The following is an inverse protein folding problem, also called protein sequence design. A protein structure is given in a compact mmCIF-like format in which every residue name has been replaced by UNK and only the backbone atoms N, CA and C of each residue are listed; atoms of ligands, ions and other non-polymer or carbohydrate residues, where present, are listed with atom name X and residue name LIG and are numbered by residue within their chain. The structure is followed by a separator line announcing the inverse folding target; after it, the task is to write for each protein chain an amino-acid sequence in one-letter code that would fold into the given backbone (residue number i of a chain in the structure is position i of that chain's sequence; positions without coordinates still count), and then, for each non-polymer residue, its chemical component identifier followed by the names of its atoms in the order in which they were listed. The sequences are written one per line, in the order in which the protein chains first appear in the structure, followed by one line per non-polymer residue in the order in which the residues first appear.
data_IF_313233796857
#
_entry.id   IF_313233796857
#
_cell.length_a   1.000
_cell.length_b   1.000
_cell.length_c   1.000
_cell.angle_alpha   90.00
_cell.angle_beta   90.00
_cell.angle_gamma   90.00
#
_symmetry.space_group_name_H-M   'P 1'
#
loop_
_entity.id
_entity.type
_entity.pdbx_description
1 polymer ?
#
# COMPACT_ATOMS: atom_id res chain seq x y z
N UNK A 1 3.92 6.19 15.40
CA UNK A 1 4.21 4.84 15.73
C UNK A 1 5.08 4.33 14.26
N UNK A 2 6.06 2.95 14.51
CA UNK A 2 6.43 2.38 12.52
C UNK A 2 6.34 0.87 13.73
N UNK A 3 5.81 0.32 12.67
CA UNK A 3 5.64 -0.60 12.88
C UNK A 3 6.14 -1.65 12.29
N UNK A 4 7.04 -3.28 11.69
CA UNK A 4 7.13 -3.88 10.85
C UNK A 4 7.33 -5.51 11.13
N UNK A 5 7.10 -6.09 10.65
CA UNK A 5 6.84 -7.43 10.53
C UNK A 5 8.56 -7.93 10.07
N UNK A 6 9.03 -8.61 10.87
CA UNK A 6 10.36 -9.40 10.63
C UNK A 6 10.40 -11.24 10.68
N UNK A 7 11.25 -11.31 9.80
CA UNK A 7 11.16 -13.00 9.31
C UNK A 7 11.48 -13.81 10.45
N UNK A 8 11.23 -14.47 10.53
CA UNK A 8 11.05 -15.82 11.93
C UNK A 8 10.96 -17.21 11.16
N UNK A 9 10.81 -17.78 10.18
CA UNK A 9 10.76 -18.85 9.16
C UNK A 9 9.56 -18.73 9.29
N UNK A 10 8.38 -18.46 10.23
CA UNK A 10 6.61 -18.57 9.81
C UNK A 10 6.72 -17.63 8.18
N UNK A 11 4.91 -18.05 8.08
CA UNK A 11 4.71 -17.11 7.02
C UNK A 11 4.42 -15.44 7.58
N UNK A 12 4.17 -15.15 8.48
CA UNK A 12 3.45 -14.12 9.19
C UNK A 12 4.27 -13.41 9.85
N UNK A 13 5.82 -13.77 10.25
CA UNK A 13 6.65 -13.09 10.46
C UNK A 13 6.44 -13.03 12.15
N UNK A 14 7.38 -12.03 12.60
CA UNK A 14 6.97 -11.45 14.13
C UNK A 14 6.92 -10.13 14.38
N UNK A 15 5.80 -9.45 14.97
CA UNK A 15 5.81 -8.01 15.51
C UNK A 15 7.06 -7.47 16.16
N UNK A 16 7.49 -5.93 15.38
CA UNK A 16 8.49 -5.85 15.99
C UNK A 16 7.71 -4.02 15.91
N UNK A 17 8.21 -3.62 16.45
CA UNK A 17 8.26 -1.40 16.90
C UNK A 17 9.75 -1.12 16.68
N UNK A 18 9.42 -0.09 15.39
CA UNK A 18 10.78 0.06 14.63
C UNK A 18 11.11 1.90 15.24
N UNK A 19 12.18 2.45 15.50
CA UNK A 19 12.60 3.53 15.89
C UNK A 19 12.38 4.79 14.84
N UNK A 20 11.51 5.95 15.27
CA UNK A 20 11.70 6.95 14.32
C UNK A 20 12.64 7.40 12.97
N UNK A 21 14.00 6.99 13.24
CA UNK A 21 15.12 7.34 12.28
C UNK A 21 15.23 5.92 11.90
N UNK A 22 14.43 4.68 11.84
CA UNK A 22 14.76 3.05 11.06
C UNK A 22 15.90 2.58 11.26
N UNK A 23 16.80 2.76 12.71
CA UNK A 23 17.78 2.25 13.16
C UNK A 23 17.73 1.20 14.07
N UNK A 24 17.12 1.58 14.48
CA UNK A 24 16.92 0.35 16.22
C UNK A 24 15.38 -0.34 15.71
N UNK A 25 14.89 -1.66 16.30
CA UNK A 25 13.61 -2.10 16.87
C UNK A 25 13.58 -2.96 17.87
N UNK A 26 12.67 -3.37 18.79
CA UNK A 26 12.15 -4.21 19.89
C UNK A 26 11.33 -5.12 19.39
N UNK A 27 11.26 -6.55 19.12
CA UNK A 27 10.01 -7.57 19.21
C UNK A 27 8.86 -7.53 19.96
N UNK A 28 7.83 -7.69 19.77
CA UNK A 28 6.77 -7.23 20.64
C UNK A 28 6.02 -8.27 21.00
N UNK A 29 6.32 -9.46 21.02
CA UNK A 29 5.69 -11.01 20.95
C UNK A 29 4.73 -10.71 22.32
N UNK A 30 5.24 -10.16 23.28
CA UNK A 30 4.23 -10.13 24.45
C UNK A 30 2.87 -9.72 24.48
N UNK A 31 3.04 -8.51 23.32
CA UNK A 31 1.95 -7.50 22.96
C UNK A 31 1.23 -8.64 22.10
N UNK A 32 1.42 -9.16 20.66
CA UNK A 32 0.97 -9.48 19.74
C UNK A 32 2.45 -10.43 18.91
N UNK A 33 2.10 -11.51 18.47
CA UNK A 33 2.48 -12.30 18.10
C UNK A 33 3.22 -12.04 16.77
N UNK A 34 2.11 -10.98 16.05
CA UNK A 34 2.02 -10.77 14.26
C UNK A 34 1.46 -9.54 14.41
N UNK A 35 1.40 -8.56 12.85
CA UNK A 35 0.83 -7.47 12.98
C UNK A 35 -0.89 -8.14 12.48
N UNK A 36 -1.14 -9.04 12.57
CA UNK A 36 -2.51 -9.62 12.05
C UNK A 36 -3.30 -9.52 13.86
N UNK A 37 -2.34 -10.44 14.05
CA UNK A 37 -3.02 -10.52 15.61
C UNK A 37 -2.97 -9.07 16.70
N UNK A 38 -2.50 -8.03 16.63
CA UNK A 38 -2.54 -7.16 16.61
C UNK A 38 -4.11 -6.13 16.29
N UNK A 39 -3.97 -6.29 14.68
CA UNK A 39 -5.36 -5.44 14.28
C UNK A 39 -6.30 -6.60 14.84
N UNK A 40 -6.78 -7.69 15.28
CA UNK A 40 -7.45 -8.18 15.23
C UNK A 40 -8.31 -7.91 16.97
N UNK A 41 -6.95 -7.15 17.67
CA UNK A 41 -7.36 -6.51 18.75
C UNK A 41 -7.13 -5.34 19.48
N UNK A 42 -7.00 -4.46 18.11
CA UNK A 42 -6.27 -2.94 18.25
C UNK A 42 -7.09 -2.21 19.41
N UNK A 43 -7.89 -2.42 20.15
CA UNK A 43 -8.08 -1.94 21.42
C UNK A 43 -7.45 -1.90 22.12
N UNK A 44 -6.60 -3.43 22.54
CA UNK A 44 -5.98 -3.73 23.72
C UNK A 44 -4.13 -3.36 23.31
N UNK A 45 -4.44 -4.16 21.82
CA UNK A 45 -2.74 -4.15 21.40
C UNK A 45 -2.33 -2.78 21.13
N UNK A 46 -2.93 -1.92 20.32
CA UNK A 46 -2.39 -0.12 19.47
C UNK A 46 -1.68 0.64 21.40
N UNK A 47 -2.75 0.65 21.89
CA UNK A 47 -2.06 1.60 23.43
C UNK A 47 -0.54 1.03 23.92
N UNK A 48 -0.99 -0.39 23.42
CA UNK A 48 0.91 -0.88 24.36
C UNK A 48 1.43 -0.66 23.19
N UNK A 49 1.41 -1.12 21.80
CA UNK A 49 2.30 -0.49 20.68
C UNK A 49 3.07 0.98 20.98
N UNK A 50 2.10 1.39 21.14
CA UNK A 50 2.43 2.86 21.12
C UNK A 50 3.70 2.90 22.44
N UNK A 51 3.21 2.54 23.61
CA UNK A 51 4.33 2.57 24.48
C UNK A 51 5.35 1.72 24.81
N UNK A 52 5.24 1.00 23.77
CA UNK A 52 6.73 0.14 22.89
C UNK A 52 7.11 1.09 22.46
N UNK A 53 7.02 1.65 21.45
CA UNK A 53 7.49 2.94 20.75
C UNK A 53 8.15 4.03 21.45
N UNK A 54 7.67 4.57 22.40
CA UNK A 54 7.93 5.42 22.96
C UNK A 54 9.42 4.86 23.91
N UNK A 55 9.08 3.68 24.61
CA UNK A 55 10.00 3.26 25.70
C UNK A 55 11.49 3.20 24.65
N UNK A 56 11.29 2.38 23.01
CA UNK A 56 12.29 2.33 22.14
C UNK A 56 12.94 3.82 21.97
N UNK A 57 12.44 4.75 22.14
CA UNK A 57 12.56 6.06 21.89
C UNK A 57 13.62 6.45 22.89
N UNK A 58 13.50 6.59 23.91
CA UNK A 58 14.06 6.82 24.98
C UNK A 58 14.91 5.58 25.52
N UNK A 59 14.88 4.30 25.34
CA UNK A 59 16.18 3.49 25.69
C UNK A 59 15.82 3.03 26.81
N UNK A 60 14.59 2.54 27.39
CA UNK A 60 13.88 2.03 28.22
C UNK A 60 13.88 0.54 27.94
N UNK A 61 14.02 -0.18 26.82
CA UNK A 61 13.65 -1.44 26.71
C UNK A 61 15.16 -2.31 25.85
N UNK A 62 15.48 -3.43 26.19
CA UNK A 62 16.14 -3.61 24.64
C UNK A 62 16.15 -3.83 23.50
N UNK A 63 17.13 -3.57 22.67
CA UNK A 63 16.78 -3.14 20.97
C UNK A 63 18.11 -3.50 20.23
N UNK A 64 17.54 -4.20 18.89
CA UNK A 64 18.28 -4.42 18.29
C UNK A 64 18.47 -3.65 16.79
N UNK A 65 19.42 -3.80 16.28
CA UNK A 65 19.45 -2.89 14.93
C UNK A 65 18.69 -3.60 14.25
N UNK A 66 17.81 -2.29 13.37
CA UNK A 66 17.07 -2.58 12.43
C UNK A 66 17.57 -3.03 11.09
N UNK A 67 16.64 -3.64 10.29
CA UNK A 67 17.70 -4.14 8.80
C UNK A 67 15.99 -3.99 8.02
N UNK A 68 16.05 -3.49 6.68
CA UNK A 68 15.26 -3.52 6.27
C UNK A 68 15.32 -5.57 5.15
N UNK A 69 16.42 -5.68 5.14
CA UNK A 69 16.13 -6.88 4.39
C UNK A 69 15.74 -8.15 5.31
N UNK A 70 15.61 -7.96 6.85
CA UNK A 70 15.25 -8.54 7.61
C UNK A 70 13.34 -8.75 7.72
N UNK A 71 12.94 -7.47 7.17
CA UNK A 71 11.63 -7.42 7.15
C UNK A 71 10.89 -8.36 6.12
N UNK A 72 9.89 -8.55 6.31
CA UNK A 72 8.44 -8.87 5.69
C UNK A 72 7.53 -7.56 5.20
N UNK A 73 6.58 -7.72 3.97
CA UNK A 73 5.70 -7.01 4.04
C UNK A 73 5.26 -6.59 5.18
N UNK A 74 4.88 -5.46 5.88
CA UNK A 74 4.01 -5.24 7.30
C UNK A 74 2.63 -6.37 7.72
N UNK A 75 1.93 -6.74 6.73
CA UNK A 75 1.04 -7.87 6.89
C UNK A 75 1.93 -8.80 5.21
N UNK A 76 2.23 -10.20 5.75
CA UNK A 76 2.96 -11.10 4.43
C UNK A 76 1.99 -11.43 4.02
N UNK A 77 0.35 -11.50 4.45
CA UNK A 77 -0.57 -11.81 3.90
C UNK A 77 -1.73 -11.35 4.67
N UNK A 78 -2.79 -10.86 4.00
CA UNK A 78 -4.09 -10.16 4.78
C UNK A 78 -5.42 -10.57 4.16
N UNK A 79 -6.30 -10.84 4.34
CA UNK A 79 -7.47 -11.32 4.39
C UNK A 79 -8.68 -10.83 3.01
N UNK A 80 -7.96 -9.45 2.73
CA UNK A 80 -8.28 -8.62 1.45
C UNK A 80 -7.03 -7.43 1.02
N UNK A 81 -6.69 -7.55 -0.34
CA UNK A 81 -6.04 -6.43 -1.14
C UNK A 81 -7.43 -5.99 -1.70
N UNK A 82 -7.52 -4.39 -1.65
CA UNK A 82 -8.03 -3.81 -2.56
C UNK A 82 -7.66 -2.39 -2.84
N UNK A 83 -7.75 -2.15 -4.40
CA UNK A 83 -6.99 -0.91 -4.84
C UNK A 83 -7.91 -0.03 -6.00
N UNK A 84 -7.95 0.82 -5.41
CA UNK A 84 -8.93 2.20 -5.85
C UNK A 84 -8.12 3.25 -6.79
N UNK A 85 -8.91 3.27 -7.72
CA UNK A 85 -8.31 4.33 -8.85
C UNK A 85 -8.99 5.86 -8.12
N UNK A 86 -7.76 6.52 -7.04
CA UNK A 86 -8.45 7.75 -6.59
C UNK A 86 -8.06 8.81 -7.32
N UNK A 87 -7.20 9.29 -8.34
CA UNK A 87 -6.40 10.16 -8.89
C UNK A 87 -7.55 9.71 -10.38
N UNK A 88 -8.69 10.44 -10.60
CA UNK A 88 -9.59 10.28 -11.76
C UNK A 88 -8.59 11.34 -12.97
N UNK A 89 -7.86 12.34 -12.62
CA UNK A 89 -7.38 12.68 -13.56
C UNK A 89 -6.63 12.30 -14.72
N UNK A 90 -5.73 11.09 -13.87
CA UNK A 90 -4.54 10.14 -14.94
C UNK A 90 -5.77 9.22 -15.43
N UNK A 91 -7.05 8.59 -14.82
CA UNK A 91 -7.85 7.94 -16.45
C UNK A 91 -8.06 9.01 -17.43
N UNK A 92 -8.63 10.24 -17.24
CA UNK A 92 -8.85 11.07 -18.43
C UNK A 92 -7.55 11.12 -19.35
N UNK A 93 -6.49 11.45 -18.63
CA UNK A 93 -5.42 11.66 -19.33
C UNK A 93 -4.92 10.57 -20.53
N UNK A 94 -5.22 9.20 -19.73
CA UNK A 94 -4.95 7.80 -20.62
C UNK A 94 -6.09 7.63 -21.72
N UNK A 95 -7.54 7.82 -21.23
CA UNK A 95 -8.69 8.09 -22.03
C UNK A 95 -8.46 9.31 -23.22
N UNK A 96 -7.92 10.33 -22.41
CA UNK A 96 -8.25 11.62 -24.28
C UNK A 96 -6.88 11.06 -25.21
N UNK A 97 -5.64 10.60 -24.50
CA UNK A 97 -4.79 9.85 -25.67
C UNK A 97 -4.94 8.78 -26.32
N UNK A 98 -6.43 7.85 -25.70
CA UNK A 98 -6.62 6.91 -26.49
C UNK A 98 -8.33 7.67 -27.25
N UNK A 99 -8.08 8.73 -27.57
CA UNK A 99 -9.47 9.30 -28.21
C UNK A 99 -10.91 9.01 -27.39
N UNK A 100 -10.65 9.10 -26.13
CA UNK A 100 -12.45 8.11 -25.27
C UNK A 100 -12.70 9.22 -24.49
N UNK A 101 -13.81 9.50 -24.49
CA UNK A 101 -14.52 10.77 -23.72
C UNK A 101 -14.84 9.62 -22.62
N UNK A 102 -14.44 10.41 -21.65
CA UNK A 102 -14.59 10.10 -19.56
C UNK A 102 -16.31 10.10 -19.20
N UNK A 103 -16.99 9.19 -19.12
CA UNK A 103 -17.55 8.74 -18.02
C UNK A 103 -17.93 9.62 -17.47
N UNK A 104 -19.13 10.73 -16.89
CA UNK A 104 -19.49 11.51 -16.05
C UNK A 104 -19.34 10.73 -14.48
N UNK A 105 -19.48 9.41 -14.45
CA UNK A 105 -19.42 8.47 -13.53
C UNK A 105 -17.79 8.15 -12.73
N UNK A 106 -17.61 8.35 -13.46
CA UNK A 106 -15.51 8.38 -13.18
C UNK A 106 -15.55 9.28 -12.39
N UNK A 107 -15.98 10.43 -11.82
CA UNK A 107 -15.63 11.39 -10.75
C UNK A 107 -16.59 11.19 -9.52
N UNK A 108 -17.42 10.22 -9.85
CA UNK A 108 -18.74 9.96 -8.59
C UNK A 108 -18.48 8.87 -7.84
N UNK A 109 -17.98 7.84 -8.55
CA UNK A 109 -18.29 6.30 -8.53
C UNK A 109 -16.81 5.62 -8.39
N UNK A 110 -15.91 5.66 -7.59
CA UNK A 110 -14.17 5.12 -7.91
C UNK A 110 -14.69 3.33 -8.35
N UNK A 111 -13.36 3.46 -9.43
CA UNK A 111 -13.25 2.35 -10.24
C UNK A 111 -12.23 1.20 -8.68
N UNK A 112 -12.53 0.04 -8.64
CA UNK A 112 -12.13 -0.30 -7.66
C UNK A 112 -11.55 -2.02 -8.11
N UNK A 113 -10.36 -2.49 -7.78
CA UNK A 113 -10.48 -4.29 -8.65
C UNK A 113 -10.01 -4.67 -7.21
N UNK A 114 -10.33 -6.48 -7.19
CA UNK A 114 -9.69 -7.26 -5.48
C UNK A 114 -8.18 -7.51 -5.96
N UNK A 115 -7.11 -7.33 -5.63
CA UNK A 115 -5.57 -7.92 -5.81
C UNK A 115 -5.57 -9.50 -4.93
N UNK A 116 -4.96 -10.37 -5.62
CA UNK A 116 -3.97 -11.17 -4.88
C UNK A 116 -3.55 -10.51 -3.22
N UNK A 117 -3.99 -11.77 -2.36
CA UNK A 117 -3.62 -11.13 -0.72
C UNK A 117 -3.39 -12.02 -0.06
N UNK A 118 -2.86 -13.58 -0.62
CA UNK A 118 -2.40 -14.49 -0.12
C UNK A 118 -0.91 -14.52 0.24
N UNK A 119 -0.48 -13.76 -0.31
CA UNK A 119 1.17 -13.90 -0.47
C UNK A 119 1.83 -12.29 -0.98
N UNK A 120 2.20 -11.32 -0.07
CA UNK A 120 2.97 -10.27 -0.89
C UNK A 120 4.58 -10.49 -0.24
N UNK A 121 4.74 -9.62 -1.24
CA UNK A 121 6.60 -9.38 -1.45
C UNK A 121 7.57 -8.69 -0.55
N UNK A 122 8.44 -8.83 0.26
CA UNK A 122 9.18 -8.09 1.18
C UNK A 122 9.78 -7.13 0.42
N UNK A 123 10.30 -6.16 0.84
CA UNK A 123 10.52 -4.79 0.60
C UNK A 123 11.47 -4.62 -0.33
N UNK A 124 12.75 -6.21 0.02
CA UNK A 124 14.06 -5.97 -0.68
C UNK A 124 13.87 -7.88 -1.71
N UNK A 125 12.76 -7.74 -1.49
CA UNK A 125 12.67 -9.04 -2.38
C UNK A 125 12.57 -8.57 -4.17
N UNK A 126 13.49 -9.82 -5.31
CA UNK A 126 12.93 -9.48 -5.92
C UNK A 126 11.91 -9.78 -7.03
N UNK A 127 11.30 -8.81 -7.90
CA UNK A 127 10.22 -9.13 -8.58
C UNK A 127 10.40 -10.34 -9.48
N UNK A 128 10.26 -11.64 -9.61
CA UNK A 128 10.29 -12.53 -10.45
C UNK A 128 9.01 -12.55 -11.45
N UNK A 129 9.72 -12.46 -12.83
CA UNK A 129 8.60 -12.68 -13.92
C UNK A 129 9.28 -13.25 -14.96
N UNK A 130 8.73 -14.21 -15.69
CA UNK A 130 8.95 -15.33 -16.13
C UNK A 130 9.73 -14.78 -18.18
N UNK A 131 8.88 -13.61 -18.03
CA UNK A 131 8.27 -13.01 -19.71
C UNK A 131 8.54 -11.59 -19.20
N UNK A 132 9.45 -10.85 -20.58
CA UNK A 132 9.77 -9.35 -20.37
C UNK A 132 8.32 -9.27 -21.01
N UNK A 133 8.02 -9.89 -22.02
CA UNK A 133 6.78 -9.10 -22.90
C UNK A 133 5.65 -9.40 -22.44
N UNK A 134 5.38 -9.94 -21.13
CA UNK A 134 4.54 -9.51 -19.82
C UNK A 134 4.25 -7.43 -19.77
N UNK A 135 5.02 -6.59 -20.09
CA UNK A 135 5.11 -5.37 -19.90
C UNK A 135 5.43 -5.27 -18.50
N UNK A 136 6.61 -5.49 -18.28
CA UNK A 136 6.80 -5.28 -16.32
C UNK A 136 6.71 -3.78 -15.93
N UNK A 137 5.92 -3.27 -15.05
CA UNK A 137 5.66 -1.87 -14.86
C UNK A 137 5.55 -1.97 -13.18
N UNK A 138 5.95 -0.18 -13.11
CA UNK A 138 6.01 -0.02 -11.47
C UNK A 138 4.91 0.81 -11.23
N UNK A 139 4.19 0.64 -9.65
CA UNK A 139 3.25 1.57 -9.89
C UNK A 139 3.49 2.08 -8.12
N UNK A 140 4.32 3.27 -7.55
CA UNK A 140 4.09 3.50 -6.36
C UNK A 140 2.85 4.31 -6.25
N UNK A 141 2.56 4.05 -4.87
CA UNK A 141 1.25 3.85 -3.89
C UNK A 141 1.56 4.18 -2.71
N UNK A 142 0.16 4.95 -2.17
CA UNK A 142 0.51 4.99 -0.52
C UNK A 142 -1.04 4.00 -0.58
N UNK A 143 -0.85 3.46 0.87
CA UNK A 143 -1.71 1.91 1.45
C UNK A 143 -2.21 2.51 2.75
N UNK A 144 -3.33 1.82 2.81
CA UNK A 144 -3.76 2.04 4.49
C UNK A 144 -4.36 0.72 4.93
N UNK A 145 -3.56 0.57 6.06
CA UNK A 145 -4.25 -1.15 6.97
C UNK A 145 -5.56 -0.26 7.77
N UNK A 146 -6.90 -1.16 7.59
CA UNK A 146 -7.83 -0.36 8.30
C UNK A 146 -8.53 -1.32 9.54
N UNK A 147 -9.19 -1.12 10.23
CA UNK A 147 -9.66 -1.88 10.86
C UNK A 147 -11.38 -2.57 10.54
N UNK A 148 -12.04 -3.26 11.20
CA UNK A 148 -13.41 -3.69 10.81
C UNK A 148 -13.88 -2.40 10.14
N UNK A 149 -14.58 -2.44 9.36
CA UNK A 149 -15.70 -1.94 8.76
C UNK A 149 -17.01 -2.41 8.01
N UNK A 150 -17.84 -1.60 9.22
CA UNK A 150 -19.71 -2.24 8.97
C UNK A 150 -19.73 -2.14 7.49
N UNK A 151 -20.39 -2.92 7.06
CA UNK A 151 -21.13 -2.91 5.70
C UNK A 151 -22.29 -1.54 5.65
N UNK A 152 -22.09 -0.57 4.59
CA UNK A 152 -22.60 0.52 4.69
C UNK A 152 -22.10 1.29 5.90
N UNK A 153 -20.89 1.12 5.75
CA UNK A 153 -19.93 2.48 6.85
C UNK A 153 -20.17 4.15 6.17
N UNK A 154 -20.61 4.71 7.24
CA UNK A 154 -20.22 6.48 6.88
C UNK A 154 -18.60 6.78 6.61
N UNK A 155 -18.32 7.80 5.83
CA UNK A 155 -17.08 8.41 5.45
C UNK A 155 -16.54 8.89 6.89
N UNK A 156 -17.38 9.23 7.83
CA UNK A 156 -16.82 9.07 9.20
C UNK A 156 -16.55 7.72 9.94
N UNK A 157 -16.93 6.30 9.96
CA UNK A 157 -16.56 5.79 10.26
C UNK A 157 -15.59 4.76 9.25
N UNK A 158 -15.37 5.27 8.25
CA UNK A 158 -14.18 4.62 7.42
C UNK A 158 -12.88 5.70 7.54
N UNK A 159 -12.83 6.83 7.96
CA UNK A 159 -12.37 7.22 8.72
C UNK A 159 -11.44 6.82 9.87
N UNK A 160 -12.38 6.55 10.70
CA UNK A 160 -12.02 5.87 12.20
C UNK A 160 -11.45 5.26 12.18
N UNK A 161 -11.82 3.76 11.30
CA UNK A 161 -11.15 3.00 10.81
C UNK A 161 -9.77 2.88 10.14
N UNK A 162 -8.95 3.81 9.70
CA UNK A 162 -7.86 3.92 9.46
C UNK A 162 -7.35 3.81 10.80
N UNK A 163 -5.92 2.58 10.59
CA UNK A 163 -4.90 2.40 11.62
C UNK A 163 -3.51 2.74 11.29
N UNK A 164 -3.07 1.87 9.96
CA UNK A 164 -1.50 2.65 9.59
C UNK A 164 -1.77 2.60 8.27
N UNK A 165 -0.41 3.61 7.81
CA UNK A 165 -0.38 4.07 6.34
C UNK A 165 0.97 3.28 5.93
N UNK A 166 1.45 3.61 5.04
CA UNK A 166 2.74 2.78 4.11
C UNK A 166 2.25 2.79 2.75
N UNK A 167 3.50 2.24 2.53
CA UNK A 167 3.98 2.18 0.65
C UNK A 167 3.96 0.70 -0.04
N UNK A 168 3.34 0.58 -1.20
CA UNK A 168 3.32 -0.24 -2.00
C UNK A 168 3.75 0.08 -3.32
N UNK A 169 4.14 -0.86 -3.97
CA UNK A 169 4.31 -0.78 -5.36
C UNK A 169 3.15 -2.37 -6.11
N UNK A 170 2.62 -1.54 -6.62
CA UNK A 170 1.48 -2.90 -7.38
C UNK A 170 1.85 -2.90 -8.71
N UNK A 171 2.50 -4.03 -8.80
CA UNK A 171 3.50 -4.50 -9.59
C UNK A 171 2.39 -5.37 -10.71
N UNK A 172 2.56 -4.47 -11.97
CA UNK A 172 2.08 -4.25 -13.58
C UNK A 172 2.37 -5.04 -14.26
N UNK A 173 1.53 -6.23 -15.04
CA UNK A 173 2.06 -6.82 -16.37
C UNK A 173 0.95 -5.97 -17.60
N UNK A 174 1.80 -5.05 -17.76
CA UNK A 174 0.88 -4.25 -18.70
C UNK A 174 0.39 -4.90 -20.00
N UNK A 175 1.33 -5.95 -21.10
CA UNK A 175 1.16 -6.30 -22.02
C UNK A 175 -0.17 -7.84 -22.11
N UNK A 176 -0.53 -7.60 -20.77
CA UNK A 176 -1.53 -8.63 -20.17
C UNK A 176 -3.09 -8.01 -20.16
N UNK A 177 -2.98 -7.18 -19.62
CA UNK A 177 -4.11 -6.07 -19.14
C UNK A 177 -5.27 -6.16 -20.18
N UNK A 178 -4.72 -6.00 -20.87
CA UNK A 178 -5.96 -5.82 -22.82
C UNK A 178 -6.65 -7.01 -22.52
N UNK A 179 -6.03 -7.98 -22.21
CA UNK A 179 -6.74 -9.28 -22.71
C UNK A 179 -7.57 -9.84 -21.70
N UNK A 180 -7.21 -9.62 -21.04
CA UNK A 180 -7.85 -9.46 -19.01
C UNK A 180 -9.58 -8.90 -19.22
N UNK A 181 -9.44 -7.44 -19.83
CA UNK A 181 -10.11 -6.43 -19.30
C UNK A 181 -11.15 -6.86 -20.32
N UNK A 182 -10.59 -7.17 -21.61
CA UNK A 182 -11.45 -7.67 -23.05
C UNK A 182 -12.52 -8.69 -22.53
N UNK A 183 -12.08 -9.78 -21.45
CA UNK A 183 -12.87 -10.58 -21.18
C UNK A 183 -13.61 -10.31 -20.05
N UNK A 184 -13.52 -9.06 -19.37
CA UNK A 184 -15.02 -8.62 -18.45
C UNK A 184 -15.19 -8.88 -17.35
N UNK A 185 -13.89 -9.74 -16.84
CA UNK A 185 -13.76 -9.89 -15.48
C UNK A 185 -12.64 -9.25 -14.62
N UNK A 186 -11.97 -8.40 -15.17
CA UNK A 186 -10.77 -8.00 -14.36
C UNK A 186 -9.83 -8.42 -14.32
N UNK A 187 -8.61 -7.79 -12.96
CA UNK A 187 -6.93 -8.27 -13.30
C UNK A 187 -7.05 -9.52 -12.29
N UNK A 188 -6.23 -10.58 -12.93
CA UNK A 188 -6.13 -11.47 -12.69
C UNK A 188 -4.08 -11.60 -12.48
N UNK A 189 -3.93 -12.28 -13.75
CA UNK A 189 -2.30 -12.23 -14.10
C UNK A 189 -1.79 -11.08 -14.40
N UNK A 190 -2.20 -10.00 -14.93
CA UNK A 190 -1.78 -8.70 -14.85
C UNK A 190 -1.34 -7.93 -13.63
N UNK A 191 -1.76 -8.36 -12.34
CA UNK A 191 -1.64 -8.07 -11.75
C UNK A 191 -0.61 -9.06 -10.29
N UNK A 192 -0.22 -9.41 -10.66
CA UNK A 192 0.98 -10.18 -9.74
C UNK A 192 1.12 -9.75 -8.12
N UNK A 193 2.05 -10.68 -7.25
CA UNK A 193 2.13 -9.60 -5.85
C UNK A 193 2.68 -8.70 -6.04
N UNK A 194 2.09 -7.57 -4.65
CA UNK A 194 2.84 -6.38 -4.58
C UNK A 194 3.72 -6.56 -3.48
N UNK A 195 4.48 -5.51 -3.72
CA UNK A 195 5.59 -4.97 -2.82
C UNK A 195 5.35 -4.26 -1.83
N UNK A 196 5.49 -4.18 -0.60
CA UNK A 196 5.56 -3.08 0.27
C UNK A 196 6.28 -2.78 1.20
N UNK A 197 6.31 -1.67 1.49
CA UNK A 197 7.84 -1.09 2.71
C UNK A 197 7.93 -1.70 3.40
N UNK A 198 9.31 -1.58 4.09
CA UNK A 198 9.51 -2.68 5.50
C UNK A 198 8.77 -1.95 6.27
N UNK A 199 8.20 -1.06 6.63
CA UNK A 199 7.59 -0.02 8.04
C UNK A 199 6.41 0.19 7.62
N UNK A 200 5.34 0.62 8.65
CA UNK A 200 3.87 0.78 8.21
C UNK A 200 3.90 1.90 9.29
N UNK A 201 2.91 2.82 9.71
CA UNK A 201 3.44 4.15 10.46
C UNK A 201 2.09 4.29 10.81
N UNK A 202 1.52 4.50 12.23
CA UNK A 202 0.36 4.64 12.70
C UNK A 202 0.23 6.83 12.29
N UNK A 203 -0.89 7.20 11.64
CA UNK A 203 -1.33 8.39 11.08
C UNK A 203 -0.62 9.50 11.76
N UNK A 204 -1.08 9.34 13.33
CA UNK A 204 0.04 10.10 14.44
C UNK A 204 1.27 10.84 13.43
N UNK A 205 2.10 9.39 13.36
CA UNK A 205 3.75 9.99 12.73
C UNK A 205 3.71 10.68 12.09
N UNK A 206 2.79 11.09 11.13
CA UNK A 206 2.71 11.25 9.87
C UNK A 206 2.41 12.87 10.04
N UNK A 207 2.31 13.55 11.07
CA UNK A 207 1.62 14.83 11.59
C UNK A 207 0.78 15.78 10.61
N UNK A 208 0.94 16.89 10.60
CA UNK A 208 0.04 17.76 9.49
C UNK A 208 0.22 17.25 8.16
N UNK A 209 0.77 16.73 7.58
CA UNK A 209 0.83 15.44 6.01
C UNK A 209 -0.22 14.79 6.09
N UNK A 210 -0.83 14.22 6.96
CA UNK A 210 -2.66 13.14 7.10
C UNK A 210 -3.54 14.36 7.94
N UNK A 211 -4.31 14.41 6.63
CA UNK A 211 -5.52 15.06 6.73
C UNK A 211 -6.37 14.47 7.70
N UNK A 212 -6.26 13.04 7.60
CA UNK A 212 -7.25 11.97 8.13
C UNK A 212 -7.69 11.47 6.48
N UNK A 213 -7.81 11.96 5.68
CA UNK A 213 -8.27 10.88 4.59
C UNK A 213 -7.35 10.81 3.18
N UNK A 214 -6.02 12.15 3.11
CA UNK A 214 -5.44 12.28 2.18
C UNK A 214 -3.60 12.40 3.26
N UNK A 215 -2.73 11.92 2.42
CA UNK A 215 -1.32 12.12 2.62
C UNK A 215 -0.70 13.38 1.70
N UNK A 216 -0.51 14.51 2.43
CA UNK A 216 0.26 15.63 1.66
C UNK A 216 1.87 15.63 1.69
N UNK A 217 2.45 14.61 1.13
CA UNK A 217 3.85 14.86 0.94
C UNK A 217 4.11 13.78 -0.62
N UNK A 218 5.22 14.27 -1.12
CA UNK A 218 5.98 13.46 -2.40
C UNK A 218 5.86 12.21 -2.55
N UNK A 219 5.58 11.44 -2.96
CA UNK A 219 5.83 9.71 -3.11
C UNK A 219 7.19 9.72 -4.49
N UNK A 220 8.29 9.72 -3.64
CA UNK A 220 9.08 9.50 -4.31
C UNK A 220 9.72 8.28 -5.42
N UNK A 221 9.76 8.32 -6.19
CA UNK A 221 10.63 6.51 -7.19
C UNK A 221 11.47 7.00 -7.73
N UNK A 222 12.60 6.45 -7.29
CA UNK A 222 14.19 6.63 -8.30
C UNK A 222 14.33 5.10 -8.49
N UNK A 223 14.55 5.26 -10.15
CA UNK A 223 14.85 4.09 -11.08
C UNK A 223 16.56 4.10 -11.53
N UNK A 224 17.04 2.79 -11.08
CA UNK A 224 18.53 2.84 -10.84
C UNK A 224 19.29 3.74 -10.43
N UNK A 225 19.17 4.88 -9.35
CA UNK A 225 19.58 6.11 -8.82
C UNK A 225 19.03 6.93 -9.47
N UNK A 226 18.39 6.97 -10.27
CA UNK A 226 17.74 8.47 -10.85
C UNK A 226 16.72 8.63 -10.30
N UNK A 227 16.04 9.92 -10.27
CA UNK A 227 14.95 9.89 -9.92
C UNK A 227 13.75 10.09 -11.10
N UNK A 228 12.75 9.31 -10.78
CA UNK A 228 11.48 8.65 -11.81
C UNK A 228 10.35 9.68 -11.46
N UNK A 229 9.93 9.50 -10.16
CA UNK A 229 8.74 10.11 -9.94
C UNK A 229 8.61 10.90 -8.82
N UNK A 230 7.85 12.27 -8.38
CA UNK A 230 7.98 12.88 -7.63
C UNK A 230 6.69 13.70 -7.08
N UNK A 231 5.66 13.07 -7.79
CA UNK A 231 4.15 13.61 -7.18
C UNK A 231 3.76 13.58 -6.19
N UNK A 232 3.14 14.09 -5.73
CA UNK A 232 2.45 14.96 -4.02
C UNK A 232 1.29 13.96 -4.09
N UNK A 233 1.24 13.00 -3.07
CA UNK A 233 -0.11 11.78 -3.09
C UNK A 233 -1.07 12.63 -2.66
N UNK A 234 -0.74 13.36 -1.86
CA UNK A 234 -2.69 14.28 -1.73
C UNK A 234 -3.27 15.59 -2.68
N UNK A 235 -2.14 15.83 -3.65
CA UNK A 235 -2.92 16.86 -5.16
C UNK A 235 -3.37 15.79 -5.99
N UNK A 236 -4.40 16.20 -6.77
CA UNK A 236 -5.42 15.84 -7.49
C UNK A 236 -5.65 14.34 -7.61
N UNK A 237 -6.16 13.78 -5.80
CA UNK A 237 -7.13 12.81 -5.58
C UNK A 237 -8.13 12.95 -5.06
N UNK A 238 -8.68 12.75 -6.10
CA UNK A 238 -10.28 12.82 -6.57
C UNK A 238 -11.50 12.18 -5.28
N UNK A 239 -10.92 10.70 -4.98
CA UNK A 239 -11.60 10.10 -4.00
C UNK A 239 -10.70 9.73 -2.81
N UNK A 240 -10.42 10.36 -1.42
CA UNK A 240 -10.12 10.05 -0.45
C UNK A 240 -9.94 9.02 0.29
N UNK A 241 -9.53 8.23 1.05
CA UNK A 241 -9.66 6.79 1.61
C UNK A 241 -10.67 6.35 2.10
N UNK A 242 -11.12 7.59 3.32
CA UNK A 242 -12.65 7.45 3.54
C UNK A 242 -13.69 7.11 2.46
N UNK A 243 -13.84 7.43 1.69
CA UNK A 243 -14.60 7.34 0.24
C UNK A 243 -14.02 6.29 -0.12
N UNK A 244 -13.28 5.50 -0.31
CA UNK A 244 -12.55 4.30 -1.42
C UNK A 244 -12.91 3.15 0.12
N UNK A 245 -12.95 3.26 1.02
CA UNK A 245 -13.25 2.64 2.55
C UNK A 245 -14.51 2.07 2.11
N UNK A 246 -15.92 3.15 2.59
CA UNK A 246 -16.71 3.15 2.68
C UNK A 246 -17.36 2.65 0.74
N UNK A 247 -16.92 2.92 0.05
CA UNK A 247 -17.15 2.22 -1.51
C UNK A 247 -16.70 0.71 -1.59
N UNK A 248 -15.66 0.63 -1.09
CA UNK A 248 -15.29 -0.77 -0.31
C UNK A 248 -16.73 -1.95 0.18
N UNK A 249 -16.87 -0.86 1.30
CA UNK A 249 -17.91 -1.38 2.34
C UNK A 249 -19.09 -1.76 2.04
N UNK A 250 -19.12 -1.04 0.71
CA UNK A 250 -21.19 -0.95 0.49
C UNK A 250 -21.83 -2.20 0.75
N UNK A 251 -21.28 -3.21 0.10
CA UNK A 251 -22.02 -4.47 0.15
C UNK A 251 -21.79 -5.59 0.78
N UNK A 252 -20.79 -5.16 1.54
CA UNK A 252 -19.88 -6.27 3.06
C UNK A 252 -19.42 -5.63 4.04
N UNK A 253 -19.43 -6.71 5.18
CA UNK A 253 -17.90 -6.15 5.85
C UNK A 253 -16.89 -6.18 5.61
N UNK A 254 -15.99 -5.47 5.94
CA UNK A 254 -14.41 -5.82 6.07
C UNK A 254 -13.83 -6.05 7.35
N UNK A 255 -13.39 -7.43 7.21
CA UNK A 255 -12.76 -7.59 8.19
C UNK A 255 -11.08 -6.80 8.33
N UNK A 256 -10.67 -6.61 9.93
CA UNK A 256 -9.16 -6.02 10.11
C UNK A 256 -8.39 -6.69 9.35
N UNK A 257 -7.49 -5.90 8.49
CA UNK A 257 -6.54 -6.32 7.71
C UNK A 257 -6.84 -5.97 6.32
N UNK A 258 -8.13 -4.98 5.56
CA UNK A 258 -8.51 -4.65 4.48
C UNK A 258 -7.55 -3.78 3.67
N UNK A 259 -6.66 -4.02 3.17
CA UNK A 259 -5.45 -3.20 2.47
C UNK A 259 -6.00 -1.99 1.28
N UNK A 260 -6.03 -1.00 1.64
CA UNK A 260 -6.96 -0.12 0.24
C UNK A 260 -5.68 0.75 0.87
N UNK A 261 -5.49 0.35 -1.43
CA UNK A 261 -4.40 1.78 -2.11
C UNK A 261 -4.97 2.56 -2.53
N UNK A 262 -4.69 3.84 -2.60
CA UNK A 262 -4.99 4.78 -3.61
C UNK A 262 -3.66 5.06 -4.89
N UNK A 263 -4.30 4.83 -5.86
CA UNK A 263 -3.03 4.49 -7.04
C UNK A 263 -2.77 5.73 -7.49
N UNK A 264 -1.55 6.03 -7.13
CA UNK A 264 -0.72 7.51 -7.55
C UNK A 264 0.36 7.25 -8.83
N UNK A 265 -0.14 7.01 -9.85
CA UNK A 265 0.50 6.67 -11.29
C UNK A 265 1.59 7.55 -11.27
N UNK A 266 2.60 7.59 -11.16
CA UNK A 266 4.21 8.61 -11.49
C UNK A 266 4.38 8.64 -12.52
N UNK A 267 3.49 9.06 -13.61
CA UNK A 267 4.01 8.50 -15.38
C UNK A 267 4.22 10.00 -15.14
N UNK A 268 5.74 10.17 -15.57
CA UNK A 268 6.35 10.80 -16.56
C UNK A 268 5.67 10.84 -17.61
N UNK A 269 5.95 11.79 -18.51
CA UNK A 269 5.37 11.69 -20.14
C UNK A 269 6.51 10.58 -21.03
N UNK A 270 7.43 10.07 -20.05
CA UNK A 270 8.38 9.20 -20.48
C UNK A 270 7.98 7.55 -20.35
N UNK A 271 6.96 7.38 -20.01
CA UNK A 271 6.87 5.93 -19.71
C UNK A 271 7.32 5.39 -21.27
N UNK A 272 6.74 5.16 -22.02
CA UNK A 272 7.50 5.27 -23.68
C UNK A 272 9.00 4.76 -23.93
N UNK A 273 9.64 5.37 -22.64
CA UNK A 273 10.97 5.55 -22.57
C UNK A 273 11.82 4.53 -21.83
N UNK A 274 11.05 3.83 -20.87
CA UNK A 274 11.50 3.11 -20.13
C UNK A 274 11.59 1.61 -20.62
N UNK A 275 10.95 1.09 -21.69
CA UNK A 275 10.95 0.11 -22.23
C UNK A 275 11.77 -0.39 -22.72
N UNK A 276 12.36 1.28 -23.84
CA UNK A 276 13.58 0.60 -24.50
C UNK A 276 15.15 0.68 -23.30
N UNK A 277 14.77 1.49 -22.51
CA UNK A 277 16.29 1.37 -21.36
C UNK A 277 16.38 0.58 -21.17
N UNK A 278 15.06 -0.73 -20.73
CA UNK A 278 15.36 -1.62 -20.06
C UNK A 278 16.06 -2.96 -20.70
N UNK A 279 16.05 -2.30 -21.94
CA UNK A 279 16.85 -3.71 -23.15
C UNK A 279 18.44 -3.14 -23.23
N UNK A 280 18.80 -2.23 -22.58
CA UNK A 280 20.58 -1.56 -22.95
C UNK A 280 21.22 -2.28 -21.96
N UNK A 281 20.73 -2.93 -20.81
CA UNK A 281 21.18 -2.95 -19.35
C UNK A 281 21.29 -4.46 -19.15
N UNK A 282 20.76 -5.50 -20.34
CA UNK A 282 20.99 -6.76 -20.00
C UNK A 282 22.06 -7.11 -21.15
#
# INVERSE_FOLDING_TARGET
MKLATLKDGSRDGKLAVVSKDLTQCTVVNHIAPTLQAALDNWEHAGPRLIRAAEALETGAQPTERFHEHHALSPLPRAYQWADGSAYVNHVELVRKARNAEMPPSFWTDPLMYQGGSDAFLAPRHPILIEDEAFGIDMEGEVAVIVDDVPMGASLEEARAAIRLVMLVNDVSLRGLIPAELGKGFGFFQSKPSSAFSPVTVSPDELGDAWDGGKLHLPLRVDFNGAPFGRANAGIDMTFDFPQLIAHAAKTRERSPTNWLTAHLENRSPTAERVIPALRKSA
#
